data_IF_078913090014
#
_entry.id   IF_078913090014
#
_cell.length_a   1.000
_cell.length_b   1.000
_cell.length_c   1.000
_cell.angle_alpha   90.00
_cell.angle_beta   90.00
_cell.angle_gamma   90.00
#
_symmetry.space_group_name_H-M   'P 1'
#
loop_
_entity.id
_entity.type
_entity.pdbx_description
1 polymer ?
#
# COMPACT_ATOMS: atom_id res chain seq x y z
N UNK A 1 23.75 -8.83 9.88
CA UNK A 1 24.07 -7.54 9.83
C UNK A 1 23.01 -6.23 10.44
N UNK A 2 22.67 -5.99 11.55
CA UNK A 2 21.05 -5.13 11.82
C UNK A 2 21.14 -4.12 11.11
N UNK A 3 19.95 -3.90 10.92
CA UNK A 3 19.05 -3.18 9.91
C UNK A 3 19.06 -2.32 11.03
N UNK A 4 19.36 -0.36 10.49
CA UNK A 4 19.09 0.51 11.03
C UNK A 4 18.13 1.54 11.10
N UNK A 5 17.70 1.58 12.26
CA UNK A 5 16.33 2.42 12.09
C UNK A 5 16.65 3.91 11.47
N UNK A 6 15.93 4.05 10.55
CA UNK A 6 16.01 5.08 9.71
C UNK A 6 15.04 6.42 9.85
N UNK A 7 13.97 5.86 9.98
CA UNK A 7 13.15 7.20 10.13
C UNK A 7 11.61 6.68 10.40
N UNK A 8 10.71 7.50 11.00
CA UNK A 8 9.30 7.54 10.93
C UNK A 8 9.57 8.51 10.00
N UNK A 9 9.93 8.60 8.41
CA UNK A 9 9.11 9.16 7.44
C UNK A 9 7.92 9.03 7.43
N UNK A 10 6.87 10.02 7.29
CA UNK A 10 5.33 9.88 6.97
C UNK A 10 5.44 9.69 6.27
N UNK A 11 4.14 8.57 5.73
CA UNK A 11 3.72 7.88 5.14
C UNK A 11 2.23 7.78 4.59
N UNK A 12 1.11 7.71 3.54
CA UNK A 12 0.01 6.86 3.58
C UNK A 12 -0.30 5.78 2.68
N UNK A 13 -0.99 4.87 2.99
CA UNK A 13 -1.60 3.65 2.43
C UNK A 13 -3.18 3.94 1.85
N UNK A 14 -3.41 2.88 0.51
CA UNK A 14 -4.45 2.87 0.26
C UNK A 14 -5.15 1.24 -0.04
N UNK A 15 -6.09 1.08 0.84
CA UNK A 15 -6.94 -0.23 -0.03
C UNK A 15 -7.97 -0.16 -0.35
N UNK A 16 -7.43 -0.84 -1.77
CA UNK A 16 -8.27 -0.46 -2.73
C UNK A 16 -9.30 -1.82 -2.77
N UNK A 17 -10.55 -1.69 -3.23
CA UNK A 17 -11.70 -2.62 -2.75
C UNK A 17 -12.55 -2.40 -3.75
N UNK A 18 -12.71 -3.91 -4.59
CA UNK A 18 -12.86 -3.90 -5.98
C UNK A 18 -14.52 -3.84 -5.81
N UNK A 19 -15.51 -4.54 -7.21
CA UNK A 19 -16.92 -4.40 -6.98
C UNK A 19 -17.29 -6.16 -6.33
N UNK A 20 -16.50 -7.05 -6.18
CA UNK A 20 -16.83 -7.76 -5.24
C UNK A 20 -16.11 -8.40 -3.80
N UNK A 21 -15.26 -6.79 -3.18
CA UNK A 21 -14.79 -7.09 -2.29
C UNK A 21 -13.61 -7.25 -2.23
N UNK A 22 -12.49 -7.97 -3.31
CA UNK A 22 -11.30 -7.94 -3.57
C UNK A 22 -10.37 -6.93 -3.54
N UNK A 23 -9.22 -7.18 -2.73
CA UNK A 23 -7.92 -6.44 -2.91
C UNK A 23 -7.15 -6.41 -3.29
N UNK A 24 -6.80 -5.08 -3.61
CA UNK A 24 -5.41 -4.64 -4.50
C UNK A 24 -3.91 -4.84 -3.61
N UNK A 25 -2.95 -5.78 -4.04
CA UNK A 25 -1.46 -5.63 -3.57
C UNK A 25 -0.63 -5.80 -4.78
N UNK A 26 0.42 -5.12 -4.43
CA UNK A 26 1.73 -4.95 -5.34
C UNK A 26 2.47 -5.43 -4.85
N UNK A 27 3.20 -6.02 -5.62
CA UNK A 27 4.34 -7.44 -4.87
C UNK A 27 5.66 -6.15 -5.33
N UNK A 28 6.44 -6.47 -4.47
CA UNK A 28 7.73 -5.63 -4.29
C UNK A 28 8.76 -6.97 -4.06
N UNK A 29 9.98 -6.55 -4.51
CA UNK A 29 11.30 -7.36 -4.51
C UNK A 29 12.16 -6.44 -3.53
N UNK A 30 12.73 -6.57 -2.41
CA UNK A 30 13.78 -6.20 -1.74
C UNK A 30 15.08 -7.19 -1.90
N UNK A 31 15.56 -5.95 -2.98
CA UNK A 31 16.83 -6.57 -3.76
C UNK A 31 18.39 -6.61 -2.77
N UNK A 32 17.90 -5.84 -1.64
CA UNK A 32 19.05 -6.69 -0.16
C UNK A 32 19.06 -7.89 0.42
N UNK A 33 17.48 -8.05 0.67
CA UNK A 33 17.23 -9.34 1.43
C UNK A 33 17.21 -10.16 0.46
N UNK A 34 16.53 -10.46 -1.21
CA UNK A 34 16.35 -11.00 -2.10
C UNK A 34 14.90 -11.22 -1.49
N UNK A 35 14.07 -11.09 -0.82
CA UNK A 35 12.66 -10.94 -0.54
C UNK A 35 11.46 -10.43 -0.96
N UNK A 36 10.93 -10.98 -1.68
CA UNK A 36 9.41 -10.36 -2.09
C UNK A 36 8.18 -10.18 -0.97
N UNK A 37 7.84 -9.08 -0.83
CA UNK A 37 6.51 -8.63 -0.39
C UNK A 37 5.17 -8.15 -1.14
N UNK A 38 3.95 -8.22 -0.34
CA UNK A 38 3.15 -8.18 -1.13
C UNK A 38 2.47 -6.92 -0.17
N UNK A 39 2.08 -5.95 -0.88
CA UNK A 39 0.98 -4.23 0.28
C UNK A 39 0.77 -3.82 -0.31
N UNK A 40 -0.15 -2.99 -0.10
CA UNK A 40 -1.30 -1.99 -1.01
C UNK A 40 -0.56 -1.27 -1.27
N UNK A 41 -0.76 -0.18 -1.95
CA UNK A 41 -0.19 1.13 -3.07
C UNK A 41 0.07 2.00 -1.17
N UNK A 42 0.70 2.54 -1.84
CA UNK A 42 1.11 3.79 -0.93
C UNK A 42 2.47 4.30 -1.24
N UNK A 43 2.80 5.61 -0.40
CA UNK A 43 4.20 5.84 -0.21
C UNK A 43 4.41 7.25 0.27
N UNK A 44 5.68 7.69 0.44
CA UNK A 44 5.52 9.43 1.39
C UNK A 44 4.97 10.10 1.33
N UNK A 45 4.53 10.55 2.28
CA UNK A 45 4.06 12.07 2.17
C UNK A 45 5.22 13.29 1.91
N UNK A 46 4.36 14.07 0.94
CA UNK A 46 5.83 15.38 0.84
C UNK A 46 5.27 16.56 1.09
N UNK A 47 6.33 17.61 1.89
CA UNK A 47 6.02 18.72 2.23
C UNK A 47 5.05 19.58 1.78
N UNK A 48 4.42 19.80 2.70
CA UNK A 48 2.71 20.64 2.19
C UNK A 48 1.31 19.75 2.13
N UNK A 49 1.65 18.37 1.62
CA UNK A 49 0.73 17.61 0.88
C UNK A 49 0.09 17.34 2.45
N UNK A 50 -1.43 16.83 2.59
CA UNK A 50 -1.96 16.32 3.46
C UNK A 50 -1.93 14.57 3.21
N UNK A 51 -1.77 13.92 4.09
CA UNK A 51 -2.16 12.60 4.18
C UNK A 51 -3.10 11.74 3.02
N UNK A 52 -4.55 12.60 3.28
CA UNK A 52 -4.96 12.23 1.87
C UNK A 52 -4.79 12.55 0.40
N UNK A 53 -4.08 13.57 0.68
CA UNK A 53 -3.70 13.62 -0.90
C UNK A 53 -2.28 12.88 -0.87
N UNK A 54 -1.39 12.47 -0.13
CA UNK A 54 -0.59 11.86 -0.94
C UNK A 54 -1.02 10.20 -1.40
N UNK A 55 -1.96 9.96 -0.24
CA UNK A 55 -2.87 8.57 -0.87
C UNK A 55 -3.25 8.59 -1.94
N UNK A 56 -4.14 9.52 -2.57
CA UNK A 56 -4.77 9.88 -3.84
C UNK A 56 -3.65 10.26 -4.84
N UNK A 57 -2.49 10.57 -4.61
CA UNK A 57 -1.29 10.70 -5.54
C UNK A 57 -0.20 9.70 -5.78
N UNK A 58 -0.21 8.56 -5.15
CA UNK A 58 0.92 7.65 -4.65
C UNK A 58 -0.10 6.49 -5.53
N UNK A 59 -1.31 6.55 -5.01
CA UNK A 59 -2.44 5.52 -5.99
C UNK A 59 -2.12 5.74 -7.54
N UNK A 60 -2.45 7.05 -7.79
CA UNK A 60 -2.11 7.19 -9.39
C UNK A 60 -0.87 7.11 -9.80
N UNK A 61 0.18 7.43 -9.24
CA UNK A 61 1.43 7.13 -9.62
C UNK A 61 1.51 5.64 -9.61
N UNK A 62 1.59 4.81 -8.79
CA UNK A 62 1.65 3.17 -8.65
C UNK A 62 0.75 2.00 -9.25
N UNK A 63 -0.25 2.76 -9.47
CA UNK A 63 -1.54 1.54 -9.86
C UNK A 63 -2.14 2.30 -11.19
N UNK A 64 -2.14 3.73 -11.87
CA UNK A 64 -2.48 4.14 -12.65
C UNK A 64 -4.21 4.56 -12.51
N UNK A 65 -4.69 4.19 -10.93
CA UNK A 65 -6.30 4.02 -10.65
C UNK A 65 -6.38 5.77 -10.12
N UNK A 66 -7.74 5.89 -10.51
CA UNK A 66 -7.84 7.49 -10.41
C UNK A 66 -7.78 8.02 -8.32
N UNK A 67 -7.23 8.66 -8.21
CA UNK A 67 -6.50 9.40 -6.64
C UNK A 67 -8.28 10.33 -6.12
N UNK A 68 -8.82 10.36 -6.81
CA UNK A 68 -10.40 10.73 -6.49
C UNK A 68 -11.36 9.17 -5.48
N UNK A 69 -10.64 8.12 -6.31
CA UNK A 69 -11.45 7.20 -5.74
C UNK A 69 -11.08 6.92 -3.89
N UNK A 70 -10.14 7.70 -3.46
CA UNK A 70 -9.59 7.44 -2.43
C UNK A 70 -10.66 8.35 -1.64
N UNK A 71 -11.46 7.63 -0.28
CA UNK A 71 -12.05 8.35 0.32
C UNK A 71 -11.85 8.87 1.74
N UNK A 72 -12.59 9.72 2.50
CA UNK A 72 -11.85 10.35 3.94
C UNK A 72 -11.45 9.15 4.93
N UNK A 73 -12.30 8.06 4.59
CA UNK A 73 -12.41 7.09 6.25
C UNK A 73 -10.84 6.30 6.02
N UNK A 74 -9.98 6.12 6.95
CA UNK A 74 -8.81 5.60 7.80
C UNK A 74 -8.83 4.80 8.78
N UNK A 75 -7.82 4.81 8.74
CA UNK A 75 -7.69 3.91 10.54
C UNK A 75 -6.08 3.81 10.51
N UNK A 76 -5.68 3.85 11.41
CA UNK A 76 -4.15 4.12 11.84
C UNK A 76 -3.47 2.62 12.14
N UNK A 77 -2.22 2.11 11.27
CA UNK A 77 -1.28 1.35 11.07
C UNK A 77 0.04 1.29 11.77
N UNK A 78 0.10 0.80 12.82
CA UNK A 78 1.62 0.87 13.36
C UNK A 78 2.27 -0.23 12.39
N UNK A 79 3.64 0.51 12.08
CA UNK A 79 4.22 -0.57 11.03
C UNK A 79 6.06 -0.28 11.61
N UNK A 80 6.05 -1.88 11.26
CA UNK A 80 7.71 -2.02 11.64
C UNK A 80 8.09 -3.36 10.38
N UNK A 81 9.24 -2.73 10.00
CA UNK A 81 9.25 -3.57 8.70
C UNK A 81 11.10 -3.01 8.27
N UNK A 82 11.30 -3.93 7.50
CA UNK A 82 12.64 -3.40 6.83
C UNK A 82 12.37 -3.73 5.71
N UNK A 83 13.31 -2.45 5.01
CA UNK A 83 13.19 -2.42 2.91
C UNK A 83 14.52 -1.40 3.09
N UNK A 84 15.31 -2.24 1.54
CA UNK A 84 16.40 -2.06 1.58
C UNK A 84 17.76 -2.20 2.77
N UNK A 85 17.54 -2.78 3.55
CA UNK A 85 18.65 -2.80 4.87
C UNK A 85 18.12 -1.40 6.07
N UNK A 86 16.75 -1.00 5.52
CA UNK A 86 16.83 -0.11 6.52
C UNK A 86 15.26 -0.51 7.56
N UNK A 87 15.06 -0.44 9.10
CA UNK A 87 14.26 -0.81 9.82
C UNK A 87 13.42 0.68 9.39
N UNK A 88 12.28 0.87 9.69
CA UNK A 88 10.90 1.47 9.70
C UNK A 88 9.82 1.30 10.66
N UNK A 89 10.01 2.17 11.55
CA UNK A 89 9.14 2.06 12.53
C UNK A 89 7.97 3.50 12.87
N UNK A 90 7.17 3.28 12.73
CA UNK A 90 6.21 4.57 12.01
C UNK A 90 4.57 4.07 12.29
N UNK A 91 3.64 4.78 12.54
CA UNK A 91 2.42 4.74 12.21
C UNK A 91 1.75 5.34 11.08
N UNK A 92 1.01 4.45 9.96
CA UNK A 92 0.45 5.63 9.08
C UNK A 92 -0.71 5.33 8.62
N UNK A 93 -1.74 6.36 7.89
CA UNK A 93 -2.91 6.53 7.73
C UNK A 93 -3.26 5.43 6.87
N UNK A 94 -3.93 4.17 6.87
CA UNK A 94 -4.62 3.44 5.79
C UNK A 94 -6.07 4.24 5.08
N UNK A 95 -6.20 4.19 4.13
CA UNK A 95 -7.09 4.97 3.30
C UNK A 95 -7.92 3.85 2.61
N UNK A 96 -9.62 3.79 2.96
CA UNK A 96 -10.10 3.02 1.76
C UNK A 96 -10.79 4.12 0.12
N UNK A 97 -10.20 3.05 -0.42
CA UNK A 97 -10.87 3.52 -1.55
C UNK A 97 -11.84 2.20 -2.55
N UNK A 98 -13.15 2.36 -3.08
CA UNK A 98 -13.48 1.17 -3.43
C UNK A 98 -14.13 1.67 -4.85
N UNK A 99 -13.96 0.76 -5.65
CA UNK A 99 -14.39 1.16 -6.80
C UNK A 99 -15.88 0.18 -7.54
N UNK A 100 -16.29 0.46 -8.48
CA UNK A 100 -17.46 -0.38 -9.30
C UNK A 100 -17.10 -1.00 -10.06
N UNK A 101 -15.97 -1.29 -10.75
CA UNK A 101 -15.55 -2.74 -11.85
C UNK A 101 -14.71 -3.96 -10.84
N UNK A 102 -15.25 -4.73 -11.35
CA UNK A 102 -14.53 -6.00 -11.26
C UNK A 102 -12.83 -5.72 -11.45
N UNK A 103 -12.16 -6.22 -10.68
CA UNK A 103 -10.79 -5.81 -11.25
C UNK A 103 -9.73 -5.09 -12.06
N UNK A 104 -9.87 -3.46 -11.39
CA UNK A 104 -9.59 -2.88 -12.37
C UNK A 104 -8.44 -2.98 -12.72
N UNK A 105 -8.00 -2.42 -13.89
CA UNK A 105 -6.51 -3.40 -15.01
C UNK A 105 -5.46 -1.74 -14.00
N UNK A 106 -4.31 -2.13 -13.68
CA UNK A 106 -3.54 -1.60 -12.94
C UNK A 106 -2.36 -1.36 -14.20
N UNK A 107 -2.03 -0.18 -14.35
CA UNK A 107 -0.68 0.11 -15.33
C UNK A 107 0.08 1.05 -14.18
N UNK A 108 1.16 0.58 -14.04
CA UNK A 108 1.65 2.13 -13.10
C UNK A 108 2.34 2.87 -14.07
N UNK A 109 2.06 4.52 -13.90
CA UNK A 109 2.39 5.61 -14.98
C UNK A 109 4.04 6.35 -14.31
N UNK A 110 3.70 5.72 -13.11
CA UNK A 110 4.58 7.10 -12.88
C UNK A 110 6.14 6.43 -11.52
N UNK A 111 6.41 5.14 -11.89
CA UNK A 111 7.41 4.77 -10.59
C UNK A 111 8.79 5.25 -11.25
N UNK A 112 8.87 5.39 -9.63
CA UNK A 112 10.69 6.00 -9.76
C UNK A 112 11.79 4.87 -10.21
N UNK A 113 12.97 4.89 -10.91
CA UNK A 113 13.84 3.70 -11.47
C UNK A 113 14.01 3.08 -10.17
N UNK A 114 14.19 3.46 -8.58
CA UNK A 114 14.33 2.22 -7.79
C UNK A 114 12.97 0.79 -7.88
N UNK A 115 11.63 1.88 -7.85
CA UNK A 115 10.38 1.26 -7.59
C UNK A 115 10.37 0.46 -8.75
N UNK A 116 10.78 1.11 -10.18
CA UNK A 116 10.74 -0.32 -11.32
C UNK A 116 11.25 -1.31 -11.29
N UNK A 117 12.16 -0.63 -10.85
CA UNK A 117 13.53 -2.35 -10.47
C UNK A 117 13.24 -2.98 -9.28
N UNK A 118 12.10 -2.61 -8.41
CA UNK A 118 11.45 -3.66 -7.36
C UNK A 118 10.16 -4.62 -7.49
N UNK A 119 9.70 -3.20 -8.59
CA UNK A 119 8.22 -4.06 -9.08
C UNK A 119 7.59 -5.21 -9.86
N UNK A 120 7.19 -6.08 -9.17
CA UNK A 120 7.11 -7.57 -9.63
C UNK A 120 5.45 -7.72 -10.29
N UNK A 121 4.69 -7.04 -9.99
CA UNK A 121 3.46 -6.63 -10.60
C UNK A 121 2.17 -7.00 -9.52
N UNK A 122 0.84 -7.27 -9.76
CA UNK A 122 0.06 -7.03 -8.82
C UNK A 122 -1.35 -8.15 -8.87
N UNK A 123 -2.20 -7.84 -8.38
CA UNK A 123 -2.90 -8.82 -7.99
C UNK A 123 -4.58 -8.48 -7.13
N UNK A 124 -5.63 -9.17 -7.63
CA UNK A 124 -6.26 -8.49 -6.69
C UNK A 124 -6.66 -9.93 -5.72
N UNK A 125 -7.32 -9.89 -4.73
CA UNK A 125 -7.07 -11.12 -3.55
C UNK A 125 -8.38 -10.83 -3.01
N UNK A 126 -9.38 -12.11 -2.74
CA UNK A 126 -10.27 -12.50 -1.75
C UNK A 126 -9.79 -12.28 0.02
N UNK A 127 -10.10 -10.97 0.72
CA UNK A 127 -9.50 -11.02 2.01
C UNK A 127 -9.15 -12.14 2.67
N UNK A 128 -9.57 -13.29 2.01
CA UNK A 128 -9.94 -14.98 3.17
C UNK A 128 -8.77 -15.65 2.09
N UNK A 129 -8.11 -15.10 1.41
CA UNK A 129 -7.22 -15.88 0.33
C UNK A 129 -5.62 -15.15 0.41
N UNK A 130 -5.73 -14.14 1.46
CA UNK A 130 -4.46 -13.46 1.33
C UNK A 130 -2.80 -13.81 1.53
N UNK A 131 -2.15 -13.21 0.03
CA UNK A 131 -0.79 -14.38 0.21
C UNK A 131 0.22 -14.06 1.29
N UNK A 132 1.15 -15.22 0.78
CA UNK A 132 2.47 -15.10 2.42
C UNK A 132 3.03 -13.34 2.11
N UNK A 133 3.95 -13.32 2.53
CA UNK A 133 4.72 -12.36 2.81
C UNK A 133 4.07 -10.93 2.51
N UNK A 134 2.75 -11.03 3.24
CA UNK A 134 1.61 -9.66 3.90
C UNK A 134 2.81 -8.93 4.34
N UNK A 135 2.47 -7.33 4.05
CA UNK A 135 3.10 -6.41 4.83
C UNK A 135 1.79 -5.31 4.91
N UNK A 136 1.54 -4.84 5.74
CA UNK A 136 1.82 -5.27 7.45
C UNK A 136 1.23 -6.41 7.35
N UNK A 137 1.55 -7.38 8.39
CA UNK A 137 0.78 -8.93 8.49
C UNK A 137 -0.22 -8.95 9.29
N UNK A 138 -0.63 -8.19 9.54
CA UNK A 138 -2.51 -8.12 10.13
C UNK A 138 -3.25 -7.26 9.07
N UNK A 139 -2.64 -7.43 8.08
CA UNK A 139 -3.89 -6.65 7.02
C UNK A 139 -5.15 -7.13 6.83
N UNK A 140 -5.30 -8.61 7.03
CA UNK A 140 -6.83 -9.03 7.25
C UNK A 140 -7.85 -8.12 8.21
N UNK A 141 -6.86 -7.88 9.17
CA UNK A 141 -7.88 -7.00 10.45
C UNK A 141 -7.86 -5.50 9.82
N UNK A 142 -7.07 -4.89 9.22
CA UNK A 142 -6.80 -3.39 8.49
C UNK A 142 -8.04 -3.54 7.27
N UNK A 143 -7.92 -4.34 6.56
CA UNK A 143 -9.52 -4.04 5.77
C UNK A 143 -10.40 -4.67 6.55
N UNK A 144 -10.60 -5.41 7.23
CA UNK A 144 -12.23 -5.60 7.97
C UNK A 144 -12.35 -4.42 8.84
N UNK A 145 -11.86 -3.67 9.31
CA UNK A 145 -12.14 -2.32 9.98
C UNK A 145 -12.28 -1.31 8.97
N UNK A 146 -11.66 -1.08 7.89
CA UNK A 146 -11.95 -0.41 6.99
C UNK A 146 -13.62 -0.78 6.08
N UNK A 147 -13.66 -1.75 6.02
CA UNK A 147 -14.82 -2.32 5.44
C UNK A 147 -15.85 -2.51 5.98
N UNK A 148 -15.82 -2.44 7.40
CA UNK A 148 -17.03 -2.63 8.12
C UNK A 148 -18.17 -1.24 8.09
N UNK A 149 -19.53 -1.71 8.25
CA UNK A 149 -20.48 -1.17 8.32
C UNK A 149 -20.21 0.40 9.39
N UNK A 150 -20.33 1.43 8.88
CA UNK A 150 -20.63 2.68 9.68
C UNK A 150 -21.59 2.33 10.68
#
# INVERSE_FOLDING_TARGET
>A
VEAQISSDRPAARVVCVDADGRVLLLRWRDHVSGEALWEPPGGGIDPGETPLEAAARELTEETGLPGAAVSARWVPVHRDFTWLGVRYVKTEPFYLACFARRTPEVDPGELTEEEARAYLGYRWFTPDELPHGLQPPELAEVIAELTAPA
#
